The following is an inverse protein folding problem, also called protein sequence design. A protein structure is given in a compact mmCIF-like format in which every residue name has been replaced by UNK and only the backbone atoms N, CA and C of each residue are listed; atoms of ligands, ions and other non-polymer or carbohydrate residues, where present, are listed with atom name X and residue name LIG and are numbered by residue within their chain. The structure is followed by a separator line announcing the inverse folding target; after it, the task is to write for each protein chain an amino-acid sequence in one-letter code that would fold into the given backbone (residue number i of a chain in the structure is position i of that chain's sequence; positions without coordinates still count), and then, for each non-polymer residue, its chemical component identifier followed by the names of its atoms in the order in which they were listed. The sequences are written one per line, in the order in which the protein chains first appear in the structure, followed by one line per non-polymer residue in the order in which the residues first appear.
data_IF_564999144568
#
_entry.id   IF_564999144568
#
_cell.length_a   1.000
_cell.length_b   1.000
_cell.length_c   1.000
_cell.angle_alpha   90.00
_cell.angle_beta   90.00
_cell.angle_gamma   90.00
#
_symmetry.space_group_name_H-M   'P 1'
#
loop_
_entity.id
_entity.type
_entity.pdbx_description
1 polymer ?
#
# COMPACT_ATOMS: atom_id res chain seq x y z
N UNK A 1 -3.26 -21.08 17.43
CA UNK A 1 -3.76 -21.76 18.87
C UNK A 1 -2.50 -21.00 19.77
N UNK A 2 -2.87 -20.28 20.52
CA UNK A 2 -1.88 -19.59 21.44
C UNK A 2 -1.31 -20.52 22.60
N UNK A 3 -0.84 -20.59 23.09
CA UNK A 3 0.21 -21.35 24.16
C UNK A 3 -1.24 -21.32 25.36
N UNK A 4 -1.70 -20.19 25.45
CA UNK A 4 -2.86 -20.24 26.66
C UNK A 4 -4.20 -20.50 26.57
N UNK A 5 -4.33 -20.57 25.05
CA UNK A 5 -5.72 -20.99 24.44
C UNK A 5 -5.56 -22.84 24.72
N UNK A 6 -4.01 -23.47 24.42
CA UNK A 6 -4.28 -24.29 24.50
C UNK A 6 -4.39 -25.22 25.82
N UNK A 7 -3.57 -24.36 27.06
CA UNK A 7 -3.38 -24.72 28.28
C UNK A 7 -5.12 -24.88 29.07
N UNK A 8 -6.00 -23.65 28.37
CA UNK A 8 -7.19 -23.97 29.20
C UNK A 8 -7.75 -24.37 28.17
N UNK A 9 -7.86 -25.09 26.91
CA UNK A 9 -8.51 -26.45 26.55
C UNK A 9 -8.20 -27.37 27.51
N UNK A 10 -6.91 -27.58 28.09
CA UNK A 10 -6.39 -28.93 28.47
C UNK A 10 -6.97 -29.09 29.97
N UNK A 11 -7.10 -27.82 30.32
CA UNK A 11 -7.90 -28.32 31.69
C UNK A 11 -8.97 -28.47 31.60
N UNK A 12 -9.89 -27.49 30.57
CA UNK A 12 -11.10 -28.11 30.76
C UNK A 12 -11.67 -29.58 30.41
N UNK A 13 -10.99 -29.99 28.94
CA UNK A 13 -10.77 -31.24 28.88
C UNK A 13 -10.36 -32.34 30.12
N UNK A 14 -9.84 -32.20 30.78
CA UNK A 14 -9.30 -32.54 32.58
C UNK A 14 -10.68 -32.87 33.34
N UNK A 15 -11.48 -31.97 33.37
CA UNK A 15 -12.66 -32.25 33.87
C UNK A 15 -13.94 -33.06 33.70
N UNK A 16 -13.78 -33.83 32.20
CA UNK A 16 -14.95 -34.19 31.38
C UNK A 16 -14.19 -35.99 31.37
N UNK A 17 -15.25 -36.93 31.79
CA UNK A 17 -15.00 -38.24 31.54
C UNK A 17 -14.83 -38.61 29.93
N UNK A 18 -13.95 -39.70 29.64
CA UNK A 18 -13.79 -39.94 28.33
C UNK A 18 -14.99 -40.29 27.28
N UNK A 19 -15.70 -40.48 28.23
CA UNK A 19 -17.33 -40.62 27.22
C UNK A 19 -17.84 -39.12 26.92
N UNK A 20 -17.65 -38.43 27.91
CA UNK A 20 -18.39 -36.46 27.52
C UNK A 20 -17.59 -36.03 26.56
N UNK A 21 -15.81 -36.48 26.53
CA UNK A 21 -15.54 -36.18 25.44
C UNK A 21 -15.07 -36.49 24.09
N UNK A 22 -16.04 -37.79 24.16
CA UNK A 22 -16.81 -38.74 22.64
C UNK A 22 -17.67 -38.32 22.31
N UNK A 23 -18.78 -37.88 23.81
CA UNK A 23 -20.25 -37.08 22.69
C UNK A 23 -19.45 -35.77 22.77
N UNK A 24 -19.03 -34.91 23.16
CA UNK A 24 -18.87 -33.32 22.53
C UNK A 24 -18.15 -32.97 20.80
N UNK A 25 -17.15 -34.61 21.24
CA UNK A 25 -16.71 -34.26 19.34
C UNK A 25 -17.73 -34.99 18.58
N UNK A 26 -18.57 -35.79 18.34
CA UNK A 26 -19.61 -36.65 18.24
C UNK A 26 -20.29 -35.05 17.92
N UNK A 27 -21.10 -34.28 18.56
CA UNK A 27 -22.32 -33.48 18.48
C UNK A 27 -21.06 -31.83 18.01
N UNK A 28 -20.42 -31.57 18.27
CA UNK A 28 -19.15 -30.95 17.27
C UNK A 28 -18.98 -31.00 15.81
N UNK A 29 -18.88 -32.31 15.56
CA UNK A 29 -18.66 -32.96 14.15
C UNK A 29 -20.15 -33.06 13.76
N UNK A 30 -20.90 -33.25 13.97
CA UNK A 30 -23.14 -33.58 13.54
C UNK A 30 -23.02 -32.00 13.50
N UNK A 31 -23.04 -30.82 14.11
CA UNK A 31 -23.06 -29.50 14.24
C UNK A 31 -22.05 -28.91 12.74
N UNK A 32 -21.01 -29.16 12.71
CA UNK A 32 -20.35 -28.56 11.58
C UNK A 32 -20.81 -29.57 10.06
N UNK A 33 -21.28 -30.81 10.35
CA UNK A 33 -21.84 -31.64 9.58
C UNK A 33 -23.06 -30.98 8.86
N UNK A 34 -24.17 -30.58 9.74
CA UNK A 34 -25.37 -30.60 9.60
C UNK A 34 -25.83 -29.35 9.43
N UNK A 35 -24.64 -28.20 9.82
CA UNK A 35 -25.09 -26.95 9.26
C UNK A 35 -23.45 -26.12 9.05
N UNK A 36 -22.88 -26.20 7.72
CA UNK A 36 -21.50 -26.21 6.90
C UNK A 36 -21.54 -24.56 6.77
N UNK A 37 -22.56 -23.56 7.13
CA UNK A 37 -22.76 -22.13 6.79
C UNK A 37 -21.93 -21.32 8.77
N UNK A 38 -22.06 -22.37 9.52
CA UNK A 38 -20.99 -22.10 10.81
C UNK A 38 -19.81 -21.77 10.53
N UNK A 39 -19.17 -22.80 9.79
CA UNK A 39 -17.64 -22.33 9.35
C UNK A 39 -17.41 -20.93 8.54
N UNK A 40 -18.97 -20.40 7.41
CA UNK A 40 -19.00 -19.31 6.85
C UNK A 40 -18.99 -18.43 7.77
N UNK A 41 -20.07 -18.23 8.67
CA UNK A 41 -19.69 -17.35 9.85
C UNK A 41 -19.00 -17.09 10.47
N UNK A 42 -18.10 -18.49 11.41
CA UNK A 42 -16.94 -18.21 11.85
C UNK A 42 -15.61 -17.35 11.17
N UNK A 43 -15.91 -17.15 9.59
CA UNK A 43 -15.09 -17.14 8.75
C UNK A 43 -14.66 -15.35 8.59
N UNK A 44 -15.97 -15.02 8.61
CA UNK A 44 -16.63 -13.85 8.04
C UNK A 44 -16.43 -12.80 9.22
N UNK A 45 -16.91 -13.55 10.38
CA UNK A 45 -16.57 -13.29 11.67
C UNK A 45 -15.06 -12.65 11.67
N UNK A 46 -13.80 -13.73 11.32
CA UNK A 46 -12.76 -13.55 11.56
C UNK A 46 -11.92 -12.79 10.63
N UNK A 47 -12.57 -12.31 9.19
CA UNK A 47 -12.29 -11.00 8.17
C UNK A 47 -12.86 -10.08 8.84
N UNK A 48 -14.14 -9.86 9.95
CA UNK A 48 -14.54 -8.67 10.20
C UNK A 48 -13.73 -7.87 11.32
N UNK A 49 -12.99 -8.80 11.95
CA UNK A 49 -12.27 -8.58 12.74
C UNK A 49 -10.69 -7.99 12.47
N UNK A 50 -10.17 -8.58 11.82
CA UNK A 50 -8.94 -8.55 11.13
C UNK A 50 -8.64 -7.07 9.99
N UNK A 51 -10.02 -6.75 9.61
CA UNK A 51 -10.33 -5.70 8.98
C UNK A 51 -10.55 -4.68 9.74
N UNK A 52 -11.19 -4.54 10.93
CA UNK A 52 -10.94 -4.11 12.26
C UNK A 52 -10.04 -3.26 12.75
N UNK A 53 -9.32 -4.06 13.03
CA UNK A 53 -7.48 -3.59 13.71
C UNK A 53 -6.55 -3.20 12.66
N UNK A 54 -6.90 -3.76 11.42
CA UNK A 54 -6.03 -3.30 10.11
C UNK A 54 -6.24 -1.89 9.92
N UNK A 55 -7.71 -1.32 10.01
CA UNK A 55 -8.01 0.16 9.60
C UNK A 55 -7.54 0.92 11.22
N UNK A 56 -8.03 0.44 12.17
CA UNK A 56 -7.46 1.49 13.77
C UNK A 56 -6.24 1.33 12.84
N UNK A 57 -5.14 0.49 13.00
CA UNK A 57 -3.36 0.59 12.76
C UNK A 57 -3.42 1.79 11.29
N UNK A 58 -4.08 1.30 10.13
CA UNK A 58 -4.02 2.55 9.11
C UNK A 58 -4.40 4.44 9.75
N UNK A 59 -5.45 4.13 10.75
CA UNK A 59 -6.47 5.35 11.14
C UNK A 59 -4.88 6.30 12.22
N UNK A 60 -4.15 5.35 12.53
CA UNK A 60 -3.03 5.84 13.63
C UNK A 60 -1.90 6.15 12.66
N UNK A 61 -1.30 5.05 11.98
CA UNK A 61 -0.48 6.06 10.95
C UNK A 61 -0.82 7.09 9.97
N UNK A 62 -2.44 6.99 9.50
CA UNK A 62 -2.57 7.95 8.76
C UNK A 62 -2.38 9.38 8.99
N UNK A 63 -2.85 9.89 10.32
CA UNK A 63 -2.71 11.08 11.14
C UNK A 63 -0.77 11.26 10.36
N UNK A 64 0.00 10.49 11.05
CA UNK A 64 1.87 10.62 10.73
C UNK A 64 2.00 10.94 9.27
N UNK A 65 1.28 10.12 8.36
CA UNK A 65 1.69 10.27 7.03
C UNK A 65 0.92 11.06 6.40
N UNK A 66 -0.02 11.82 7.01
CA UNK A 66 -0.71 13.48 6.01
C UNK A 66 -0.07 14.77 6.39
N UNK A 67 0.51 14.46 7.74
CA UNK A 67 0.88 15.68 8.33
C UNK A 67 2.59 16.03 7.70
N UNK A 68 3.19 14.86 7.41
CA UNK A 68 4.57 14.44 7.11
C UNK A 68 4.93 15.49 5.90
N UNK A 69 6.22 16.34 6.66
CA UNK A 69 6.53 17.71 5.97
C UNK A 69 7.25 17.23 4.13
N UNK A 70 7.58 17.96 3.76
CA UNK A 70 7.92 17.59 2.08
C UNK A 70 7.28 16.42 1.25
N UNK A 71 6.17 15.87 1.40
CA UNK A 71 5.53 14.73 0.80
C UNK A 71 4.92 15.46 -0.41
N UNK A 72 5.26 14.79 -1.53
CA UNK A 72 4.72 14.76 -2.78
C UNK A 72 3.05 15.31 -3.00
N UNK A 73 2.42 16.02 -2.94
CA UNK A 73 1.26 16.35 -2.45
C UNK A 73 0.22 17.06 -3.72
N UNK A 74 -0.98 16.96 -3.49
CA UNK A 74 -1.75 17.85 -4.89
C UNK A 74 -2.83 18.06 -4.00
N UNK A 75 -3.53 18.97 -4.83
CA UNK A 75 -4.96 18.98 -4.05
C UNK A 75 -5.53 20.27 -2.30
N UNK A 76 -6.35 20.30 -2.27
CA UNK A 76 -6.30 21.27 -0.90
C UNK A 76 -5.67 20.49 0.40
N UNK A 77 -4.86 20.87 1.02
CA UNK A 77 -4.27 20.71 2.35
C UNK A 77 -5.39 20.54 3.55
N UNK A 78 -7.00 21.13 3.29
CA UNK A 78 -7.56 20.62 4.51
C UNK A 78 -9.10 19.85 3.70
N UNK A 79 -8.16 18.85 2.91
CA UNK A 79 -9.30 18.07 1.69
C UNK A 79 -10.26 17.15 2.78
N UNK A 80 -11.55 17.12 3.35
CA UNK A 80 -12.64 15.82 3.66
C UNK A 80 -11.67 14.48 3.59
N UNK A 81 -11.27 14.50 2.69
CA UNK A 81 -10.78 13.03 2.09
C UNK A 81 -9.44 13.15 0.97
N UNK A 82 -8.19 12.44 1.83
CA UNK A 82 -7.10 11.82 1.27
C UNK A 82 -6.80 11.00 0.84
N UNK A 83 -6.42 10.93 -0.45
CA UNK A 83 -6.12 9.49 -0.98
C UNK A 83 -4.34 9.26 -0.65
N UNK A 84 -3.93 8.11 -0.08
CA UNK A 84 -2.62 8.18 -0.34
C UNK A 84 -2.23 7.25 -1.30
N UNK A 85 -1.22 7.13 -2.39
CA UNK A 85 -1.13 6.12 -3.38
C UNK A 85 0.28 6.04 -2.78
N UNK A 86 0.54 4.15 -2.68
CA UNK A 86 2.27 3.55 -2.56
C UNK A 86 2.30 2.71 -3.79
N UNK A 87 3.15 3.47 -4.60
CA UNK A 87 3.00 2.47 -5.96
C UNK A 87 4.63 2.73 -6.60
N UNK A 88 5.04 1.36 -7.87
CA UNK A 88 6.22 0.98 -8.02
C UNK A 88 6.08 1.74 -9.36
N UNK A 89 6.43 2.47 -10.68
CA UNK A 89 6.52 2.16 -11.62
C UNK A 89 6.91 1.12 -12.75
N UNK A 90 7.14 -0.06 -12.08
CA UNK A 90 7.16 -1.60 -13.07
C UNK A 90 6.37 -2.24 -12.46
N UNK A 91 5.14 -1.98 -11.43
CA UNK A 91 4.06 -2.59 -10.86
C UNK A 91 2.61 -2.59 -11.87
N UNK A 92 2.71 -3.50 -13.13
CA UNK A 92 1.39 -3.81 -13.84
C UNK A 92 -0.24 -3.40 -13.24
N UNK A 93 -0.17 -3.60 -11.72
CA UNK A 93 -1.51 -2.84 -11.34
C UNK A 93 -1.17 -1.16 -11.03
N UNK A 94 0.23 -0.76 -10.89
CA UNK A 94 0.12 0.71 -10.53
C UNK A 94 -0.36 1.30 -12.03
N UNK A 95 -0.07 0.47 -13.29
CA UNK A 95 -0.18 1.15 -14.09
C UNK A 95 -1.44 0.97 -14.70
N UNK A 96 -2.46 0.27 -14.27
CA UNK A 96 -3.93 0.31 -14.59
C UNK A 96 -4.30 1.14 -13.84
N UNK A 97 -4.10 1.21 -12.40
CA UNK A 97 -4.85 2.44 -11.57
C UNK A 97 -4.66 3.71 -11.55
N UNK A 98 -3.26 3.81 -12.47
CA UNK A 98 -2.74 5.37 -12.89
C UNK A 98 -4.32 5.83 -13.78
N UNK A 99 -4.95 5.64 -14.87
CA UNK A 99 -6.32 6.28 -15.71
C UNK A 99 -7.08 6.45 -14.77
N UNK A 100 -7.74 5.50 -13.64
CA UNK A 100 -8.83 5.73 -12.83
C UNK A 100 -8.11 7.29 -11.69
N UNK A 101 -6.97 7.11 -11.07
CA UNK A 101 -6.36 8.28 -10.70
C UNK A 101 -6.12 9.56 -11.09
N UNK A 102 -5.82 9.66 -12.34
CA UNK A 102 -5.32 10.49 -13.34
C UNK A 102 -6.95 11.29 -13.09
N UNK A 103 -7.94 10.49 -13.82
CA UNK A 103 -9.42 10.73 -14.37
C UNK A 103 -10.18 11.26 -12.95
N UNK A 104 -9.56 10.82 -12.12
CA UNK A 104 -10.08 10.98 -10.63
C UNK A 104 -9.31 12.62 -9.92
N UNK A 105 -8.39 12.64 -10.15
CA UNK A 105 -7.62 14.05 -10.07
C UNK A 105 -8.24 15.08 -11.47
N UNK A 106 -8.36 14.93 -12.12
CA UNK A 106 -9.03 15.80 -13.12
C UNK A 106 -10.61 16.38 -12.89
N UNK A 107 -11.73 15.66 -12.08
CA UNK A 107 -12.99 15.69 -11.50
C UNK A 107 -13.12 16.15 -10.41
N UNK A 108 -12.34 15.16 -9.59
CA UNK A 108 -11.87 15.67 -7.96
C UNK A 108 -11.36 16.36 -7.33
N UNK A 109 -11.40 17.73 -7.49
CA UNK A 109 -10.22 18.88 -6.78
C UNK A 109 -10.30 19.22 -5.83
N UNK A 110 -11.43 18.94 -5.22
CA UNK A 110 -11.66 18.47 -3.35
C UNK A 110 -11.04 17.16 -2.81
N UNK A 111 -10.23 16.64 -3.30
CA UNK A 111 -9.47 15.49 -2.53
C UNK A 111 -8.00 15.94 -2.59
N UNK A 112 -7.67 15.68 -1.78
CA UNK A 112 -5.74 15.61 -1.61
C UNK A 112 -5.62 14.68 -2.12
N UNK A 113 -3.97 13.84 -2.68
CA UNK A 113 -3.57 12.80 -3.33
C UNK A 113 -2.48 13.39 -2.81
N UNK A 114 -1.67 12.22 -2.49
CA UNK A 114 -0.15 11.83 -1.50
C UNK A 114 0.27 10.86 -2.31
N UNK A 115 1.29 11.12 -2.95
CA UNK A 115 2.02 9.76 -3.47
C UNK A 115 3.12 9.29 -2.83
N UNK A 116 3.59 8.50 -3.04
CA UNK A 116 4.21 7.53 -2.10
C UNK A 116 5.26 6.50 -2.70
N UNK A 117 6.55 6.68 -3.25
CA UNK A 117 7.32 6.45 -4.38
C UNK A 117 7.87 5.33 -3.32
N UNK A 118 7.30 3.66 -3.96
CA UNK A 118 7.25 2.59 -2.83
C UNK A 118 8.43 1.99 -3.98
N UNK A 119 9.31 1.82 -4.48
CA UNK A 119 9.73 1.14 -5.56
C UNK A 119 10.92 -0.54 -4.72
N UNK A 120 9.75 -1.30 -5.16
CA UNK A 120 10.39 -2.93 -4.66
C UNK A 120 10.59 -3.72 -5.65
N UNK A 121 10.25 -3.64 -6.95
CA UNK A 121 10.27 -4.74 -7.94
C UNK A 121 11.44 -4.84 -8.95
N UNK A 122 12.31 -3.65 -9.04
CA UNK A 122 13.77 -3.49 -9.82
C UNK A 122 14.71 -2.49 -9.06
N UNK A 123 15.97 -2.27 -9.52
CA UNK A 123 16.86 -1.36 -9.67
C UNK A 123 16.28 -0.13 -10.71
N UNK A 124 16.33 -0.68 -11.54
CA UNK A 124 14.97 0.59 -12.20
C UNK A 124 14.22 1.41 -12.11
N UNK A 125 13.16 0.90 -11.29
CA UNK A 125 12.39 0.93 -10.08
C UNK A 125 12.80 2.24 -9.45
N UNK A 126 14.16 2.12 -8.53
CA UNK A 126 14.64 2.92 -7.91
C UNK A 126 14.97 3.93 -8.62
N UNK A 127 15.00 4.21 -10.06
CA UNK A 127 16.20 5.22 -10.96
C UNK A 127 14.57 6.12 -11.15
N UNK A 128 13.66 4.90 -11.45
CA UNK A 128 12.38 6.16 -11.81
C UNK A 128 12.09 6.67 -10.53
N UNK A 129 11.80 6.30 -9.07
CA UNK A 129 11.71 7.08 -8.30
C UNK A 129 12.53 7.82 -7.79
N UNK A 130 13.44 8.26 -8.15
CA UNK A 130 14.43 9.22 -7.52
C UNK A 130 14.28 10.21 -8.73
N UNK A 131 13.81 10.10 -10.34
CA UNK A 131 13.46 10.63 -11.01
C UNK A 131 12.76 11.70 -10.62
N UNK A 132 11.77 11.07 -10.60
CA UNK A 132 10.44 11.25 -10.36
C UNK A 132 10.28 12.18 -8.77
N UNK A 133 10.69 12.15 -7.98
CA UNK A 133 11.23 13.27 -6.74
C UNK A 133 11.92 14.89 -7.13
N UNK A 134 13.33 14.23 -8.03
CA UNK A 134 14.40 15.25 -8.96
C UNK A 134 13.05 16.07 -9.77
N UNK A 135 11.90 15.41 -10.34
CA UNK A 135 11.01 16.25 -11.20
C UNK A 135 10.18 16.81 -10.18
N UNK A 136 10.03 16.84 -8.69
CA UNK A 136 8.88 17.61 -8.39
C UNK A 136 9.80 18.55 -8.31
N UNK A 137 11.32 18.95 -7.76
CA UNK A 137 11.86 20.04 -7.58
C UNK A 137 12.15 20.89 -8.76
N UNK A 138 11.67 20.13 -10.12
CA UNK A 138 11.39 21.33 -11.19
C UNK A 138 9.54 21.93 -11.24
N UNK A 139 8.61 21.09 -10.50
CA UNK A 139 7.73 21.66 -10.20
C UNK A 139 6.98 20.60 -11.82
N UNK A 140 7.33 19.83 -11.72
CA UNK A 140 6.46 18.57 -12.95
C UNK A 140 6.73 17.23 -12.49
N UNK A 141 6.46 17.20 -11.28
CA UNK A 141 6.29 15.72 -11.07
C UNK A 141 4.95 15.05 -11.86
N UNK A 142 3.52 15.41 -11.97
CA UNK A 142 2.26 14.82 -12.36
C UNK A 142 2.60 14.47 -13.79
N UNK A 143 3.18 15.24 -14.38
CA UNK A 143 3.57 15.32 -16.32
C UNK A 143 4.51 13.85 -16.24
N UNK A 144 5.44 13.76 -15.23
CA UNK A 144 6.46 13.39 -15.40
C UNK A 144 6.06 12.00 -14.74
N UNK A 145 5.60 12.14 -14.37
CA UNK A 145 5.21 10.17 -13.20
C UNK A 145 4.01 9.69 -14.16
N UNK A 146 2.86 10.27 -14.76
CA UNK A 146 1.77 10.02 -15.55
C UNK A 146 2.59 9.43 -17.20
N UNK A 147 4.17 9.95 -17.49
CA UNK A 147 4.67 9.31 -18.66
C UNK A 147 5.34 8.04 -18.28
N UNK A 148 6.38 8.27 -17.06
CA UNK A 148 6.43 7.15 -16.40
C UNK A 148 5.76 5.88 -16.35
N UNK A 149 4.67 5.86 -15.82
CA UNK A 149 3.56 5.37 -15.78
C UNK A 149 2.53 4.85 -17.13
N UNK A 150 2.77 5.51 -18.10
CA UNK A 150 2.47 4.75 -19.68
C UNK A 150 3.74 4.43 -20.22
N UNK A 151 4.83 4.34 -19.97
CA UNK A 151 5.90 3.54 -20.27
C UNK A 151 5.85 2.25 -20.42
N UNK A 152 5.95 1.51 -21.30
CA UNK A 152 6.36 0.59 -21.79
C UNK A 152 8.08 -0.27 -21.73
N UNK A 153 8.60 -1.00 -21.39
CA UNK A 153 10.35 -1.79 -20.97
C UNK A 153 10.67 -1.49 -19.90
N UNK A 154 12.10 -1.28 -19.71
CA UNK A 154 12.87 -1.66 -18.24
C UNK A 154 12.82 -0.45 -17.88
N UNK A 155 12.67 0.83 -17.96
CA UNK A 155 12.72 2.45 -17.67
C UNK A 155 13.87 2.50 -17.06
N UNK A 156 15.26 2.18 -17.97
CA UNK A 156 16.73 1.92 -17.68
C UNK A 156 17.34 3.96 -17.86
N UNK A 157 18.38 4.10 -17.34
CA UNK A 157 18.21 5.64 -17.24
C UNK A 157 18.48 6.36 -18.45
N UNK A 158 18.49 5.57 -19.48
CA UNK A 158 18.13 6.38 -20.97
C UNK A 158 17.04 6.79 -21.26
N UNK A 159 15.95 5.57 -20.87
CA UNK A 159 14.42 5.75 -21.50
C UNK A 159 14.28 6.83 -20.44
N UNK A 160 14.26 7.01 -19.00
CA UNK A 160 13.72 7.77 -18.30
C UNK A 160 14.57 9.33 -18.55
N UNK A 161 15.63 9.47 -19.45
CA UNK A 161 15.85 11.13 -19.68
C UNK A 161 15.27 11.44 -20.87
N UNK A 162 15.08 10.11 -21.58
CA UNK A 162 14.26 10.40 -22.56
C UNK A 162 12.81 10.71 -22.38
N UNK A 163 12.24 10.23 -21.84
CA UNK A 163 10.87 10.46 -21.25
C UNK A 163 10.52 11.99 -20.37
N UNK A 164 11.89 11.82 -19.43
CA UNK A 164 12.15 13.44 -18.94
C UNK A 164 12.31 14.27 -20.08
N UNK A 165 12.74 14.58 -20.88
CA UNK A 165 12.95 15.24 -22.20
C UNK A 165 11.45 16.02 -23.13
N UNK A 166 10.74 14.69 -22.87
CA UNK A 166 9.57 14.61 -23.34
C UNK A 166 8.47 15.69 -22.84
N UNK A 167 8.72 16.01 -21.40
CA UNK A 167 7.96 16.57 -20.66
C UNK A 167 8.27 17.97 -20.53
N UNK A 168 9.59 18.29 -21.30
CA UNK A 168 10.01 19.20 -20.89
C UNK A 168 11.13 19.44 -19.45
N UNK A 169 12.00 18.88 -18.74
CA UNK A 169 12.36 18.42 -17.73
C UNK A 169 14.18 18.90 -18.27
N UNK A 170 14.48 19.82 -17.57
CA UNK A 170 15.85 19.71 -17.45
C UNK A 170 16.79 18.19 -17.01
N UNK A 171 17.18 18.25 -18.05
CA UNK A 171 17.42 16.46 -18.10
C UNK A 171 19.31 15.89 -17.55
N UNK A 172 19.92 17.90 -17.47
CA UNK A 172 21.11 17.79 -17.30
C UNK A 172 20.76 17.74 -15.60
N UNK A 173 19.83 18.99 -14.85
CA UNK A 173 19.54 18.80 -13.80
C UNK A 173 19.31 17.59 -12.72
N UNK A 174 17.68 17.14 -14.15
CA UNK A 174 17.33 16.14 -13.59
C UNK A 174 18.46 14.79 -13.20
N UNK A 175 19.11 14.88 -13.74
CA UNK A 175 20.68 13.70 -13.55
C UNK A 175 21.48 13.71 -12.41
N UNK A 176 21.74 15.37 -12.57
CA UNK A 176 22.70 15.43 -11.02
C UNK A 176 21.44 15.30 -9.45
N UNK A 177 20.49 15.88 -9.53
CA UNK A 177 19.52 15.72 -8.69
C UNK A 177 18.74 14.49 -8.25
N UNK A 178 18.61 13.50 -9.11
CA UNK A 178 18.35 11.90 -9.00
C UNK A 178 19.64 11.13 -7.88
N UNK A 179 20.63 12.05 -7.80
CA UNK A 179 21.95 11.42 -7.11
C UNK A 179 21.91 12.05 -5.57
N UNK A 180 20.72 12.68 -5.47
CA UNK A 180 20.90 13.22 -3.89
C UNK A 180 20.91 11.98 -2.96
N UNK A 181 21.54 12.41 -1.73
CA UNK A 181 21.40 11.74 -0.78
C UNK A 181 20.04 11.33 0.07
N UNK A 182 19.38 12.39 -0.08
CA UNK A 182 17.88 12.75 0.58
C UNK A 182 16.81 11.70 -0.13
N UNK A 183 16.94 11.64 -1.20
CA UNK A 183 15.98 10.62 -2.26
C UNK A 183 16.19 9.79 -1.70
N UNK A 184 17.16 8.99 -1.42
CA UNK A 184 17.43 7.68 -0.95
C UNK A 184 17.09 7.42 0.23
N UNK A 185 17.49 8.38 1.52
CA UNK A 185 16.70 8.72 2.76
C UNK A 185 15.21 8.56 2.61
N UNK A 186 14.48 9.09 1.57
CA UNK A 186 13.11 9.06 1.86
C UNK A 186 12.39 7.74 0.94
N UNK A 187 13.22 7.49 0.02
CA UNK A 187 12.43 6.07 -0.15
C UNK A 187 12.44 4.94 1.22
N UNK A 188 13.30 5.23 1.50
CA UNK A 188 13.37 4.11 3.05
C UNK A 188 12.67 4.40 3.93
N UNK A 189 12.27 5.82 4.33
CA UNK A 189 11.49 6.20 5.38
C UNK A 189 9.92 5.69 4.75
N UNK A 190 10.16 5.93 3.75
CA UNK A 190 8.81 5.23 2.83
C UNK A 190 8.21 3.78 2.85
N UNK A 191 9.36 3.34 2.60
CA UNK A 191 9.50 1.68 2.96
C UNK A 191 8.98 1.09 4.56
N UNK A 192 9.29 1.89 5.48
CA UNK A 192 9.51 1.53 6.54
C UNK A 192 8.26 2.35 7.15
N UNK A 193 7.61 2.70 6.63
CA UNK A 193 5.79 3.35 6.64
C UNK A 193 4.90 2.25 6.71
#
# INVERSE_FOLDING_TARGET
MSAEAKAKNDNVLATLTKEQQAAVRLLVRDTLVSDPNILVEAQDAYQAIMIREQNEQVATKYGKIKNEESQIAFGPANAKVTIIEYFDYKCGFCHAANSWLTETMNKRRDIRYIFKELPILSPNSTLAAKAAMAAHAQGKYLEFHRALMSATGDLGLEQIMSIAQSVGLNTTRLRADMNKPEYAQRLEKIRNQ
#
